data_IF_032786392242
#
_entry.id   IF_032786392242
#
_cell.length_a   1.000
_cell.length_b   1.000
_cell.length_c   1.000
_cell.angle_alpha   90.00
_cell.angle_beta   90.00
_cell.angle_gamma   90.00
#
_symmetry.space_group_name_H-M   'P 1'
#
loop_
_entity.id
_entity.type
_entity.pdbx_description
1 polymer ?
#
# COMPACT_ATOMS: atom_id res chain seq x y z
N UNK A 1 -7.53 -1.26 -41.80
CA UNK A 1 -7.80 -2.09 -41.17
C UNK A 1 -7.23 -2.00 -40.17
N UNK A 2 -7.04 -1.41 -38.65
CA UNK A 2 -6.05 -1.66 -37.86
C UNK A 2 -6.53 -1.90 -36.34
N UNK A 3 -7.07 -2.89 -35.90
CA UNK A 3 -7.42 -3.21 -35.22
C UNK A 3 -6.06 -3.93 -34.17
N UNK A 4 -6.05 -2.52 -33.03
CA UNK A 4 -5.42 -2.73 -32.07
C UNK A 4 -5.68 -3.97 -30.91
N UNK A 5 -5.60 -5.59 -30.74
CA UNK A 5 -5.97 -6.09 -29.42
C UNK A 5 -5.91 -5.18 -27.93
N UNK A 6 -6.69 -4.56 -28.17
CA UNK A 6 -6.91 -4.12 -26.62
C UNK A 6 -6.71 -5.12 -25.52
N UNK A 7 -5.37 -6.06 -25.07
CA UNK A 7 -4.89 -6.70 -24.74
C UNK A 7 -5.10 -6.29 -23.08
N UNK A 8 -6.20 -5.61 -22.55
CA UNK A 8 -6.29 -5.70 -20.97
C UNK A 8 -5.86 -6.99 -20.27
N UNK A 9 -4.41 -7.16 -19.98
CA UNK A 9 -3.73 -7.59 -19.11
C UNK A 9 -4.88 -8.15 -18.01
N UNK A 10 -5.83 -8.72 -18.05
CA UNK A 10 -6.92 -9.41 -16.72
C UNK A 10 -5.66 -9.61 -15.89
N UNK A 11 -5.43 -9.04 -14.93
CA UNK A 11 -4.86 -9.05 -13.71
C UNK A 11 -6.11 -10.19 -13.06
N UNK A 12 -5.40 -11.38 -13.22
CA UNK A 12 -5.84 -12.23 -12.58
C UNK A 12 -5.49 -12.59 -11.09
N UNK A 13 -7.06 -12.44 -10.42
CA UNK A 13 -7.57 -11.66 -9.22
C UNK A 13 -6.11 -12.63 -8.03
N UNK A 14 -5.56 -12.04 -7.77
CA UNK A 14 -4.10 -13.17 -6.35
C UNK A 14 -5.06 -14.46 -6.29
N UNK A 15 -4.53 -15.21 -5.84
CA UNK A 15 -5.43 -16.55 -5.42
C UNK A 15 -5.73 -16.12 -4.00
N UNK A 16 -6.58 -16.54 -3.64
CA UNK A 16 -7.16 -15.95 -1.67
C UNK A 16 -6.70 -17.40 -0.97
N UNK A 17 -6.48 -16.81 0.09
CA UNK A 17 -5.46 -17.90 1.17
C UNK A 17 -6.69 -18.13 2.03
N UNK A 18 -7.03 -19.18 2.84
CA UNK A 18 -7.75 -19.63 3.56
C UNK A 18 -7.02 -19.24 5.17
N UNK A 19 -7.54 -18.30 5.68
CA UNK A 19 -7.05 -18.11 7.09
C UNK A 19 -7.32 -19.05 7.87
N UNK A 20 -6.34 -20.81 8.12
CA UNK A 20 -6.53 -21.38 8.97
C UNK A 20 -5.63 -21.02 10.17
N UNK A 21 -6.31 -21.48 11.63
CA UNK A 21 -5.40 -21.65 12.67
C UNK A 21 -4.35 -20.87 13.15
N UNK A 22 -3.11 -21.73 11.95
CA UNK A 22 -1.90 -21.74 11.83
C UNK A 22 -1.96 -19.92 11.26
N UNK A 23 -1.93 -20.13 10.44
CA UNK A 23 -1.88 -18.51 9.34
C UNK A 23 -2.51 -17.43 10.13
N UNK A 24 -3.15 -17.76 11.44
CA UNK A 24 -3.70 -16.63 11.97
C UNK A 24 -2.80 -15.56 13.25
N UNK A 25 -2.15 -17.31 13.93
CA UNK A 25 -1.08 -17.33 14.87
C UNK A 25 0.36 -16.71 14.40
N UNK A 26 0.41 -17.10 13.22
CA UNK A 26 1.82 -16.40 12.29
C UNK A 26 1.36 -14.97 12.44
N UNK A 27 0.45 -14.79 11.92
CA UNK A 27 0.46 -13.34 11.46
C UNK A 27 -0.20 -12.20 12.68
N UNK A 28 -0.47 -13.02 14.01
CA UNK A 28 -0.72 -12.00 15.10
C UNK A 28 0.48 -11.75 15.70
N UNK A 29 1.83 -12.60 15.13
CA UNK A 29 2.99 -12.59 16.08
C UNK A 29 3.78 -11.69 14.61
N UNK A 30 3.47 -11.76 13.60
CA UNK A 30 4.03 -10.96 12.43
C UNK A 30 3.47 -9.00 12.94
N UNK A 31 1.98 -9.22 13.26
CA UNK A 31 1.48 -7.75 14.37
C UNK A 31 1.81 -6.97 15.11
N UNK A 32 2.59 -7.70 16.12
CA UNK A 32 3.17 -7.69 17.34
C UNK A 32 4.40 -7.27 17.23
N UNK A 33 5.24 -8.11 16.26
CA UNK A 33 6.64 -7.48 15.90
C UNK A 33 6.77 -6.44 15.34
N UNK A 34 5.59 -6.05 14.23
CA UNK A 34 5.69 -4.82 12.96
C UNK A 34 5.09 -3.55 13.87
N UNK A 35 4.30 -4.13 15.26
CA UNK A 35 4.05 -2.95 16.05
C UNK A 35 5.11 -2.23 17.33
N UNK A 36 5.92 -3.06 17.21
CA UNK A 36 6.58 -3.22 18.13
C UNK A 36 8.05 -2.38 17.22
N UNK A 37 8.62 -2.81 16.17
CA UNK A 37 9.44 -2.04 15.38
C UNK A 37 8.71 -0.41 14.95
N UNK A 38 7.59 -0.23 14.65
CA UNK A 38 6.65 0.76 14.60
C UNK A 38 6.92 2.28 15.74
N UNK A 39 7.42 1.76 16.68
CA UNK A 39 6.79 1.90 18.24
C UNK A 39 8.45 2.90 18.03
N UNK A 40 9.70 2.80 17.63
CA UNK A 40 10.42 2.95 17.47
C UNK A 40 10.75 4.04 16.49
N UNK A 41 10.14 4.35 15.12
CA UNK A 41 9.92 5.36 14.75
C UNK A 41 9.72 6.55 14.92
N UNK A 42 10.16 7.43 14.35
CA UNK A 42 9.41 9.25 14.79
C UNK A 42 8.23 9.07 14.57
N UNK A 43 7.31 9.41 15.29
CA UNK A 43 5.77 9.48 14.96
C UNK A 43 5.26 11.06 14.04
N UNK A 44 6.23 11.72 14.55
CA UNK A 44 5.64 13.29 13.66
C UNK A 44 6.13 13.31 12.31
N UNK A 45 7.24 11.93 11.22
CA UNK A 45 7.43 12.20 10.44
C UNK A 45 6.67 11.42 9.99
N UNK A 46 6.11 11.45 8.49
CA UNK A 46 5.94 10.70 7.20
C UNK A 46 6.87 9.50 7.25
N UNK A 47 7.24 8.05 7.15
CA UNK A 47 7.66 7.62 6.72
C UNK A 47 7.82 6.83 5.47
N UNK A 48 8.20 6.86 4.76
CA UNK A 48 7.65 6.37 3.07
C UNK A 48 7.93 5.29 3.05
N UNK A 49 8.84 4.16 3.09
CA UNK A 49 9.52 3.13 3.24
C UNK A 49 8.49 1.90 3.95
N UNK A 50 7.96 2.68 5.34
CA UNK A 50 7.15 1.84 6.34
C UNK A 50 5.51 2.35 5.69
N UNK A 51 4.99 3.65 4.85
CA UNK A 51 3.63 3.15 3.99
C UNK A 51 3.95 2.28 2.97
N UNK A 52 5.00 2.07 2.67
CA UNK A 52 5.25 0.94 1.41
C UNK A 52 4.84 -0.04 1.72
N UNK A 53 5.64 -0.32 3.14
CA UNK A 53 5.61 -2.13 3.52
C UNK A 53 4.43 -2.24 4.35
N UNK A 54 3.77 -1.17 4.53
CA UNK A 54 2.14 -1.47 5.56
C UNK A 54 1.49 -2.07 4.21
N UNK A 55 1.23 -0.66 2.71
CA UNK A 55 0.91 -1.37 1.73
C UNK A 55 0.82 -2.67 1.51
N UNK A 56 1.75 -2.88 0.98
CA UNK A 56 2.58 -4.31 0.32
C UNK A 56 1.57 -5.52 1.60
N UNK A 57 1.52 -5.09 3.16
CA UNK A 57 1.34 -6.21 3.79
C UNK A 57 -0.43 -5.84 4.13
N UNK A 58 -1.06 -4.96 3.92
CA UNK A 58 -2.29 -5.02 3.65
C UNK A 58 -2.99 -5.81 2.73
N UNK A 59 -2.21 -5.36 1.33
CA UNK A 59 -2.48 -6.10 0.57
C UNK A 59 -2.42 -7.81 0.60
N UNK A 60 -1.57 -7.78 1.51
CA UNK A 60 -1.51 -9.52 1.53
C UNK A 60 -2.73 -9.69 2.30
N UNK A 61 -3.16 -9.29 3.28
CA UNK A 61 -4.10 -9.23 4.20
C UNK A 61 -5.04 -9.58 3.40
N UNK A 62 -5.29 -8.56 2.70
CA UNK A 62 -6.81 -8.81 1.84
C UNK A 62 -6.82 -9.96 0.71
N UNK A 63 -5.45 -10.84 0.69
CA UNK A 63 -5.85 -12.24 -0.17
C UNK A 63 -6.50 -13.40 0.86
N UNK A 64 -6.60 -12.71 2.46
CA UNK A 64 -7.35 -13.90 3.20
C UNK A 64 -8.90 -13.66 3.27
N UNK A 65 -9.79 -15.32 2.79
CA UNK A 65 -10.64 -14.87 2.54
C UNK A 65 -11.85 -13.90 3.80
N UNK A 66 -11.25 -14.98 4.92
CA UNK A 66 -11.97 -14.32 6.44
C UNK A 66 -11.70 -12.72 6.39
N UNK A 67 -10.52 -11.97 6.27
CA UNK A 67 -10.27 -10.76 6.38
C UNK A 67 -10.60 -9.62 5.17
N UNK A 68 -10.82 -10.37 3.95
CA UNK A 68 -10.82 -9.31 2.99
C UNK A 68 -12.06 -8.58 3.17
N UNK A 69 -13.09 -9.16 3.32
CA UNK A 69 -14.95 -8.44 4.07
C UNK A 69 -14.68 -7.30 4.87
N UNK A 70 -13.83 -7.30 5.66
CA UNK A 70 -13.88 -6.57 7.00
C UNK A 70 -12.47 -5.76 6.93
N UNK A 71 -11.54 -5.99 6.12
CA UNK A 71 -10.21 -5.14 6.00
C UNK A 71 -10.95 -4.28 4.66
N UNK A 72 -12.00 -4.77 3.95
CA UNK A 72 -12.30 -3.30 2.28
C UNK A 72 -12.51 -2.15 2.39
N UNK A 73 -13.29 -1.80 3.88
CA UNK A 73 -13.32 -0.43 4.18
C UNK A 73 -11.85 0.18 4.51
N UNK A 74 -10.34 -0.53 4.73
CA UNK A 74 -9.15 0.08 5.15
C UNK A 74 -8.25 0.43 3.40
N UNK A 75 -8.32 1.88 3.55
CA UNK A 75 -7.85 2.70 2.59
C UNK A 75 -6.26 2.25 2.33
N UNK A 76 -5.07 2.29 1.11
CA UNK A 76 -3.59 1.99 1.56
C UNK A 76 -3.51 3.03 1.84
N UNK A 77 -2.39 3.45 3.05
CA UNK A 77 -1.36 4.56 3.47
C UNK A 77 -1.29 5.19 2.31
N UNK A 78 -1.64 6.41 1.92
CA UNK A 78 -0.92 7.40 0.77
C UNK A 78 0.44 7.74 0.84
N UNK A 79 1.58 7.56 0.22
CA UNK A 79 2.72 7.90 0.40
C UNK A 79 2.77 9.30 0.11
N UNK A 80 2.60 10.02 0.45
CA UNK A 80 2.46 11.49 0.46
C UNK A 80 3.26 12.54 1.21
N UNK A 81 5.11 12.47 1.13
CA UNK A 81 5.84 13.53 2.20
C UNK A 81 5.33 14.74 1.79
N UNK A 82 5.05 15.51 2.83
CA UNK A 82 5.10 16.92 2.63
C UNK A 82 6.06 17.58 1.68
N UNK A 83 7.12 16.95 1.20
CA UNK A 83 8.29 17.64 0.63
C UNK A 83 7.68 17.01 -1.10
N UNK A 84 7.11 15.86 -1.31
CA UNK A 84 6.56 15.75 -2.66
C UNK A 84 5.63 16.81 -3.15
N UNK A 85 5.01 17.12 -2.47
CA UNK A 85 3.98 18.27 -2.35
C UNK A 85 4.78 19.38 -2.60
N UNK A 86 5.35 20.05 -1.95
CA UNK A 86 6.69 20.89 -2.32
C UNK A 86 7.18 20.75 -3.55
N UNK A 87 7.88 19.90 -3.92
CA UNK A 87 8.71 19.52 -5.57
C UNK A 87 7.53 19.52 -6.44
N UNK A 88 6.28 19.03 -6.40
CA UNK A 88 5.44 18.98 -7.82
C UNK A 88 5.11 20.85 -8.02
N UNK A 89 4.84 21.53 -6.69
CA UNK A 89 4.96 23.02 -6.87
C UNK A 89 5.93 23.68 -7.35
N UNK A 90 6.75 23.48 -7.22
CA UNK A 90 8.44 23.91 -7.65
C UNK A 90 8.22 23.11 -8.96
N UNK A 91 8.34 22.37 -9.63
CA UNK A 91 8.21 21.47 -10.72
C UNK A 91 7.11 22.56 -11.68
N UNK A 92 5.74 22.94 -10.84
CA UNK A 92 4.70 23.49 -12.40
C UNK A 92 5.22 24.92 -12.00
N UNK A 93 5.93 25.58 -11.08
CA UNK A 93 6.12 26.93 -11.09
C UNK A 93 7.22 27.15 -12.32
N UNK A 94 8.23 25.94 -12.42
CA UNK A 94 9.31 26.10 -13.26
C UNK A 94 9.06 26.01 -14.34
N UNK A 95 7.92 25.29 -14.51
CA UNK A 95 7.06 25.21 -16.41
C UNK A 95 6.61 26.63 -16.57
N UNK A 96 5.72 27.07 -15.88
CA UNK A 96 5.40 28.12 -15.96
C UNK A 96 5.90 29.51 -16.04
N UNK A 97 6.64 29.75 -15.27
CA UNK A 97 8.33 30.48 -15.48
C UNK A 97 9.06 30.36 -16.89
N UNK A 98 8.81 29.36 -17.66
CA UNK A 98 9.77 29.03 -19.04
C UNK A 98 8.69 28.87 -20.28
N UNK A 99 7.36 29.30 -19.91
CA UNK A 99 6.42 28.77 -20.86
C UNK A 99 5.97 30.76 -21.10
#
# INVERSE_FOLDING_TARGET
MNRFPNVLLRSTPPPTLTLDRRAFYELAEECRAYAAELANYDQHRVNLQQCHRFNAWLAHLKRYDRLQPRLATLSAARPIARWQVVALMVILWFFLALS
#
